data_IF_029865806428
#
_entry.id   IF_029865806428
#
_cell.length_a   1.000
_cell.length_b   1.000
_cell.length_c   1.000
_cell.angle_alpha   90.00
_cell.angle_beta   90.00
_cell.angle_gamma   90.00
#
_symmetry.space_group_name_H-M   'P 1'
#
loop_
_entity.id
_entity.type
_entity.pdbx_description
1 polymer ?
#
# COMPACT_ATOMS: atom_id res chain seq x y z
N UNK A 1 -6.68 5.99 -8.85
CA UNK A 1 -7.40 5.68 -8.41
C UNK A 1 -8.72 6.28 -8.21
N UNK A 2 -9.91 5.59 -7.40
CA UNK A 2 -11.16 6.07 -7.77
C UNK A 2 -11.19 6.72 -6.31
N UNK A 3 -11.74 7.70 -5.88
CA UNK A 3 -12.62 7.92 -4.93
C UNK A 3 -13.97 7.43 -4.43
N UNK A 4 -13.69 6.84 -2.82
CA UNK A 4 -14.82 6.02 -2.72
C UNK A 4 -14.60 4.36 -2.74
N UNK A 5 -14.07 4.01 -3.36
CA UNK A 5 -13.55 2.74 -3.25
C UNK A 5 -12.49 2.69 -2.40
N UNK A 6 -12.48 1.08 -2.05
CA UNK A 6 -11.41 0.41 -1.29
C UNK A 6 -10.90 -1.10 -1.96
N UNK A 7 -10.23 -1.25 -1.15
CA UNK A 7 -9.68 -2.84 -1.34
C UNK A 7 -8.74 -3.17 -2.39
N UNK A 8 -8.25 -2.14 -2.94
CA UNK A 8 -7.14 -2.31 -4.04
C UNK A 8 -7.96 -1.41 -5.39
N UNK A 9 -9.68 -2.04 -4.94
CA UNK A 9 -10.24 -2.24 -6.80
C UNK A 9 -10.47 -0.72 -6.97
N UNK A 10 -10.30 -1.42 -8.57
CA UNK A 10 -10.04 -0.64 -10.06
C UNK A 10 -8.73 0.64 -9.80
N UNK A 11 -7.67 0.18 -8.81
CA UNK A 11 -6.68 0.91 -8.82
C UNK A 11 -5.84 0.04 -10.28
N UNK A 12 -5.05 1.76 -11.12
CA UNK A 12 -4.22 0.56 -12.14
C UNK A 12 -3.20 1.61 -11.75
N UNK A 13 -2.40 1.71 -12.91
CA UNK A 13 -0.68 1.83 -12.88
C UNK A 13 -0.84 2.42 -14.26
N UNK A 14 0.14 3.52 -15.02
CA UNK A 14 0.07 4.09 -16.25
C UNK A 14 1.17 4.56 -16.37
N UNK A 15 1.57 4.68 -17.95
CA UNK A 15 3.03 5.86 -17.94
C UNK A 15 3.07 6.47 -18.67
N UNK A 16 1.56 6.53 -19.70
CA UNK A 16 1.11 7.76 -20.88
C UNK A 16 -0.45 7.83 -20.43
N UNK A 17 -0.19 9.49 -21.08
CA UNK A 17 -1.43 10.02 -20.79
C UNK A 17 -2.48 9.02 -21.42
N UNK A 18 -1.85 8.59 -23.38
CA UNK A 18 -2.44 7.63 -23.86
C UNK A 18 -3.04 6.24 -23.49
N UNK A 19 -2.10 5.54 -22.50
CA UNK A 19 -2.55 4.58 -21.52
C UNK A 19 -3.81 4.76 -20.90
N UNK A 20 -3.96 5.99 -20.16
CA UNK A 20 -4.89 6.62 -19.03
C UNK A 20 -6.20 6.55 -19.40
N UNK A 21 -5.98 7.23 -20.98
CA UNK A 21 -7.11 7.83 -21.71
C UNK A 21 -7.70 5.88 -22.56
N UNK A 22 -7.54 5.18 -22.60
CA UNK A 22 -7.38 4.29 -23.62
C UNK A 22 -8.02 3.06 -22.17
N UNK A 23 -7.38 3.58 -20.53
CA UNK A 23 -8.00 2.61 -19.30
C UNK A 23 -8.93 3.13 -19.22
N UNK A 24 -9.41 4.29 -19.34
CA UNK A 24 -10.57 5.19 -19.02
C UNK A 24 -11.50 5.07 -19.47
N UNK A 25 -11.25 4.90 -21.27
CA UNK A 25 -12.38 4.64 -21.90
C UNK A 25 -13.01 3.34 -22.16
N UNK A 26 -11.75 2.04 -21.51
CA UNK A 26 -12.45 0.71 -21.06
C UNK A 26 -13.41 0.61 -20.45
N UNK A 27 -13.09 1.36 -18.93
CA UNK A 27 -14.23 1.49 -17.88
C UNK A 27 -15.65 2.20 -18.03
N UNK A 28 -15.28 3.48 -19.33
CA UNK A 28 -16.80 3.96 -19.29
C UNK A 28 -17.28 2.78 -20.82
N UNK A 29 -16.91 1.89 -21.27
CA UNK A 29 -17.71 1.21 -22.24
C UNK A 29 -18.09 0.07 -21.33
N UNK A 30 -17.63 -0.34 -20.49
CA UNK A 30 -18.08 -1.68 -19.51
C UNK A 30 -19.30 -0.89 -18.82
N UNK A 31 -19.29 0.36 -18.06
CA UNK A 31 -20.27 0.60 -17.23
C UNK A 31 -21.52 1.10 -18.10
N UNK A 32 -21.46 1.46 -19.58
CA UNK A 32 -22.80 1.81 -20.09
C UNK A 32 -23.83 0.88 -20.24
N UNK A 33 -23.64 -0.46 -19.36
CA UNK A 33 -24.78 -1.22 -18.95
C UNK A 33 -25.14 -0.77 -17.87
N UNK A 34 -24.78 -0.14 -16.52
CA UNK A 34 -25.12 0.20 -15.30
C UNK A 34 -25.33 1.45 -14.67
N UNK A 35 -25.68 2.28 -14.14
CA UNK A 35 -25.96 3.58 -13.53
C UNK A 35 -24.76 4.19 -12.83
N UNK A 36 -23.76 3.31 -13.00
CA UNK A 36 -21.94 3.98 -11.95
C UNK A 36 -21.45 5.15 -12.96
N UNK A 37 -21.89 5.79 -13.93
CA UNK A 37 -21.53 6.70 -14.94
C UNK A 37 -20.77 7.88 -13.78
N UNK A 38 -21.24 8.03 -12.81
CA UNK A 38 -19.87 9.45 -11.72
C UNK A 38 -19.08 8.49 -11.22
N UNK A 39 -18.15 6.91 -11.48
CA UNK A 39 -17.24 6.77 -10.49
C UNK A 39 -16.54 6.78 -11.53
N UNK A 40 -16.49 7.55 -12.74
CA UNK A 40 -15.53 7.92 -13.98
C UNK A 40 -14.66 8.81 -13.72
N UNK A 41 -15.56 10.04 -13.31
CA UNK A 41 -14.83 11.62 -12.52
C UNK A 41 -14.35 11.57 -11.61
N UNK A 42 -14.65 10.74 -10.53
CA UNK A 42 -14.42 10.79 -9.41
C UNK A 42 -12.72 9.85 -8.87
N UNK A 43 -11.78 10.33 -9.95
CA UNK A 43 -10.83 9.63 -9.52
C UNK A 43 -9.52 10.52 -9.31
N UNK A 44 -8.46 10.04 -8.45
CA UNK A 44 -7.09 10.55 -7.99
C UNK A 44 -6.00 10.25 -9.20
N UNK A 45 -5.20 10.98 -9.41
CA UNK A 45 -4.15 10.55 -9.90
C UNK A 45 -3.21 11.05 -9.21
N UNK A 46 -2.08 10.32 -8.72
CA UNK A 46 -1.03 10.24 -7.83
C UNK A 46 0.48 9.56 -8.80
N UNK A 47 1.16 10.63 -8.26
CA UNK A 47 2.61 10.52 -8.87
C UNK A 47 3.01 8.85 -7.59
N UNK A 48 3.42 7.94 -8.76
CA UNK A 48 4.33 6.33 -7.70
C UNK A 48 5.35 6.81 -7.73
N UNK A 49 4.91 5.71 -6.51
CA UNK A 49 6.38 5.44 -5.80
C UNK A 49 7.33 4.64 -6.65
N UNK A 50 8.41 5.04 -7.57
CA UNK A 50 9.38 4.46 -8.53
C UNK A 50 10.39 3.39 -8.09
N UNK A 51 10.66 3.92 -6.88
CA UNK A 51 12.20 3.68 -5.79
C UNK A 51 11.56 3.08 -4.38
N UNK A 52 10.30 2.17 -4.33
CA UNK A 52 10.42 1.83 -2.67
C UNK A 52 11.37 1.41 -2.21
N UNK A 53 11.28 0.91 -0.88
CA UNK A 53 12.24 0.88 0.12
C UNK A 53 11.38 -0.78 -0.12
N UNK A 54 12.26 -1.57 -0.07
CA UNK A 54 11.94 -3.26 -0.47
C UNK A 54 12.24 -4.40 0.71
N UNK A 55 10.96 -5.59 0.87
CA UNK A 55 11.89 -6.09 1.83
C UNK A 55 11.99 -7.80 0.85
N UNK A 56 13.31 -8.21 0.81
CA UNK A 56 13.94 -9.17 0.28
C UNK A 56 13.11 -8.82 -1.04
N UNK A 57 13.36 -7.79 -1.39
CA UNK A 57 12.59 -7.15 -3.32
C UNK A 57 11.58 -7.07 -3.19
N UNK A 58 10.69 -7.52 -2.14
CA UNK A 58 8.97 -7.24 -2.50
C UNK A 58 8.69 -5.85 -1.82
N UNK A 59 7.33 -5.80 -2.34
CA UNK A 59 7.36 -4.40 -1.84
C UNK A 59 6.40 -4.32 -1.19
N UNK A 60 6.20 -3.45 -0.11
CA UNK A 60 5.65 -3.08 1.19
C UNK A 60 4.71 -2.40 1.13
N UNK A 61 3.95 -2.46 2.45
CA UNK A 61 2.97 -1.23 3.18
C UNK A 61 3.18 -1.24 4.32
N UNK A 62 2.98 -0.20 4.98
CA UNK A 62 2.79 -0.39 6.75
C UNK A 62 1.22 -0.22 6.84
N UNK A 63 0.28 -1.01 7.50
CA UNK A 63 -0.82 -0.67 8.68
C UNK A 63 -0.58 -0.34 9.97
N UNK A 64 -0.64 0.54 10.47
CA UNK A 64 -0.78 0.88 11.60
C UNK A 64 -2.35 1.42 12.22
N UNK A 65 -2.63 1.59 13.40
CA UNK A 65 -4.01 1.73 13.85
C UNK A 65 -4.29 3.37 14.67
N UNK A 66 -4.93 4.04 14.35
CA UNK A 66 -5.36 5.24 15.24
C UNK A 66 -6.60 5.30 15.76
N UNK A 67 -6.75 5.48 16.78
CA UNK A 67 -8.29 5.25 17.86
C UNK A 67 -8.11 6.97 18.50
N UNK A 68 -9.32 7.48 17.58
CA UNK A 68 -10.04 9.02 17.91
C UNK A 68 -10.86 8.57 18.47
N UNK A 69 -11.24 9.30 19.60
CA UNK A 69 -12.49 9.17 20.25
C UNK A 69 -12.46 10.86 20.84
N UNK A 70 -13.85 11.41 20.46
CA UNK A 70 -14.52 12.39 21.55
C UNK A 70 -15.46 12.57 22.67
N UNK A 71 -15.11 13.74 23.40
CA UNK A 71 -15.36 13.61 24.71
C UNK A 71 -15.65 15.05 24.72
N UNK A 72 -16.76 15.75 25.34
CA UNK A 72 -17.16 17.22 25.38
C UNK A 72 -16.28 18.32 24.56
N UNK A 73 -16.39 17.85 23.42
CA UNK A 73 -16.16 18.57 22.34
C UNK A 73 -14.72 18.65 21.86
N UNK A 74 -13.76 17.82 22.48
CA UNK A 74 -12.48 17.56 22.87
C UNK A 74 -12.51 16.17 21.59
N UNK A 75 -10.87 16.19 20.47
CA UNK A 75 -10.72 15.11 19.74
C UNK A 75 -9.10 14.53 20.53
N UNK A 76 -8.83 13.30 21.47
CA UNK A 76 -7.93 12.46 21.57
C UNK A 76 -7.67 11.60 20.38
N UNK A 77 -6.77 11.53 20.23
CA UNK A 77 -6.05 10.81 19.21
C UNK A 77 -4.91 9.74 19.85
N UNK A 78 -5.28 8.76 19.91
CA UNK A 78 -3.89 7.54 20.32
C UNK A 78 -3.77 6.80 19.11
N UNK A 79 -2.79 6.60 18.90
CA UNK A 79 -1.67 5.81 17.69
C UNK A 79 -1.56 4.79 18.31
N UNK A 80 -1.50 3.44 17.74
CA UNK A 80 -1.27 2.11 18.24
C UNK A 80 0.25 1.92 18.15
N UNK A 81 1.29 1.93 19.35
CA UNK A 81 2.36 1.56 18.82
C UNK A 81 3.04 0.55 18.08
N UNK A 82 2.10 -0.45 17.81
CA UNK A 82 2.35 -1.44 16.68
C UNK A 82 1.59 -1.62 15.70
N UNK A 83 1.95 -1.89 14.38
CA UNK A 83 1.79 -1.99 13.16
C UNK A 83 1.81 -2.94 12.31
N UNK A 84 1.81 -3.73 11.46
CA UNK A 84 2.37 -4.99 10.69
C UNK A 84 2.59 -4.16 9.34
N UNK A 85 3.96 -4.93 7.88
CA UNK A 85 3.55 -4.55 7.17
C UNK A 85 2.95 -5.45 6.21
N UNK A 86 2.20 -5.19 5.19
CA UNK A 86 1.80 -6.05 3.67
C UNK A 86 2.28 -6.24 3.12
N UNK A 87 3.07 -7.04 2.07
CA UNK A 87 3.89 -7.77 1.65
C UNK A 87 3.43 -7.98 -0.01
N UNK A 88 3.94 -7.54 -1.07
CA UNK A 88 3.18 -8.50 -2.45
C UNK A 88 3.51 -9.36 -2.10
N UNK A 89 3.05 -10.64 -3.32
CA UNK A 89 3.63 -11.60 -3.30
C UNK A 89 4.85 -11.68 -4.49
N UNK A 90 4.72 -11.09 -5.14
CA UNK A 90 6.12 -11.24 -5.89
C UNK A 90 7.13 -10.46 -5.89
N UNK A 91 8.14 -10.43 -6.72
CA UNK A 91 9.24 -9.24 -6.49
C UNK A 91 8.88 -8.43 -7.23
N UNK A 92 9.78 -6.99 -6.92
CA UNK A 92 9.26 -5.33 -7.43
C UNK A 92 9.99 -5.58 -8.80
N UNK A 93 9.30 -5.18 -9.67
CA UNK A 93 10.04 -4.44 -11.06
C UNK A 93 8.74 -3.53 -11.17
N UNK A 94 9.22 -2.77 -11.60
CA UNK A 94 8.57 -1.20 -12.66
C UNK A 94 8.61 -1.29 -13.45
N UNK A 95 9.33 -2.28 -14.45
CA UNK A 95 9.02 -2.32 -15.76
C UNK A 95 7.44 -3.22 -15.95
N UNK A 96 7.40 -3.69 -14.88
CA UNK A 96 5.82 -5.23 -15.39
C UNK A 96 4.48 -4.50 -14.50
N UNK A 97 4.18 -3.96 -15.02
CA UNK A 97 2.46 -3.38 -14.89
C UNK A 97 1.89 -4.33 -14.07
N UNK A 98 1.89 -5.54 -13.59
CA UNK A 98 1.20 -6.83 -12.63
C UNK A 98 0.44 -5.96 -11.65
N UNK A 99 -0.49 -5.67 -11.25
CA UNK A 99 -1.47 -5.01 -10.05
C UNK A 99 -0.56 -6.30 -9.28
N UNK A 100 -0.09 -7.57 -9.20
CA UNK A 100 0.09 -8.55 -8.03
C UNK A 100 1.57 -7.85 -7.30
N UNK A 101 2.54 -7.42 -8.14
CA UNK A 101 3.51 -6.76 -7.80
C UNK A 101 3.56 -5.09 -7.07
N UNK A 102 2.40 -4.86 -7.58
CA UNK A 102 2.87 -3.09 -6.88
C UNK A 102 1.81 -2.73 -6.42
N UNK A 103 0.36 -3.90 -6.18
CA UNK A 103 -0.52 -3.19 -5.27
C UNK A 103 -0.58 -4.55 -3.99
N UNK A 104 -0.33 -3.89 -2.98
CA UNK A 104 -0.13 -4.94 -1.08
C UNK A 104 -1.68 -5.51 -0.52
N UNK A 105 -2.69 -4.68 -1.48
CA UNK A 105 -3.70 -5.33 -1.00
C UNK A 105 -3.96 -6.90 -0.91
N UNK A 106 -4.28 -7.70 0.62
CA UNK A 106 -3.88 -8.47 1.00
C UNK A 106 -5.58 -9.31 0.09
N UNK A 107 -7.03 -8.20 -0.72
CA UNK A 107 -8.02 -8.54 -1.07
C UNK A 107 -7.85 -8.58 -2.85
N UNK A 108 -6.36 -7.86 -2.71
CA UNK A 108 -5.85 -8.09 -4.66
C UNK A 108 -4.99 -9.27 -4.58
N UNK A 109 -4.13 -9.49 -3.39
CA UNK A 109 -2.99 -10.53 -3.48
C UNK A 109 -3.79 -12.14 -3.25
N UNK A 110 -5.14 -12.29 -2.72
CA UNK A 110 -5.46 -13.73 -2.66
C UNK A 110 -6.41 -13.96 -3.67
N UNK A 111 -6.13 -13.05 -4.86
CA UNK A 111 -6.77 -13.32 -5.89
C UNK A 111 -5.84 -13.85 -6.88
N UNK A 112 -4.71 -13.87 -6.74
CA UNK A 112 -3.84 -15.20 -7.47
C UNK A 112 -3.71 -16.63 -6.93
N UNK A 113 -4.04 -17.07 -8.28
CA UNK A 113 -3.96 -18.85 -7.35
C UNK A 113 -2.65 -19.31 -6.73
N UNK A 114 -1.77 -18.77 -6.77
CA UNK A 114 -0.59 -18.92 -6.03
C UNK A 114 -0.57 -18.48 -4.43
N UNK A 115 -1.54 -17.90 -4.12
CA UNK A 115 -1.67 -17.09 -3.46
C UNK A 115 -1.51 -18.04 -1.60
N UNK A 116 -2.12 -19.23 -2.07
CA UNK A 116 -2.03 -19.48 -0.44
C UNK A 116 -0.52 -20.88 -0.73
N UNK A 117 0.58 -20.94 -1.28
CA UNK A 117 1.89 -21.11 -1.14
C UNK A 117 2.50 -19.83 -0.61
N UNK A 118 2.32 -19.01 -0.77
CA UNK A 118 2.99 -17.66 -0.40
C UNK A 118 2.64 -16.84 0.64
N UNK A 119 1.29 -17.35 1.34
CA UNK A 119 0.49 -16.64 1.95
C UNK A 119 1.32 -15.99 3.39
N UNK A 120 2.44 -16.58 4.15
CA UNK A 120 2.63 -16.95 5.23
C UNK A 120 3.71 -15.51 5.07
N UNK A 121 4.49 -15.58 3.97
CA UNK A 121 5.31 -14.31 3.23
C UNK A 121 4.87 -12.67 3.17
N UNK A 122 3.40 -12.94 2.90
CA UNK A 122 2.77 -11.87 2.47
C UNK A 122 2.23 -10.75 3.30
N UNK A 123 2.65 -10.98 5.01
CA UNK A 123 2.99 -10.20 5.87
C UNK A 123 3.80 -10.07 7.37
N UNK A 124 4.12 -9.40 7.35
CA UNK A 124 5.57 -8.96 8.58
C UNK A 124 5.17 -8.04 9.74
N UNK A 125 5.76 -8.55 11.16
CA UNK A 125 5.15 -7.56 12.02
C UNK A 125 6.61 -6.69 12.58
N UNK A 126 6.48 -5.60 13.25
CA UNK A 126 7.15 -4.13 13.37
C UNK A 126 8.56 -4.67 13.94
N UNK A 127 8.60 -6.09 14.73
CA UNK A 127 9.49 -6.32 15.62
C UNK A 127 10.55 -7.52 14.13
N UNK A 128 10.11 -8.31 13.67
CA UNK A 128 10.47 -8.96 12.68
C UNK A 128 11.03 -7.74 11.31
N UNK A 129 10.31 -6.70 11.68
CA UNK A 129 10.60 -5.72 10.68
C UNK A 129 11.73 -5.20 10.95
N UNK A 130 11.93 -4.51 12.19
CA UNK A 130 12.83 -4.18 13.03
C UNK A 130 14.40 -5.04 13.06
N UNK A 131 14.20 -6.39 13.17
CA UNK A 131 15.02 -7.05 12.92
C UNK A 131 15.74 -7.08 11.69
N UNK A 132 14.98 -7.46 10.11
CA UNK A 132 15.31 -6.80 9.62
C UNK A 132 15.78 -5.74 8.88
N UNK A 133 15.72 -4.53 9.43
CA UNK A 133 16.06 -3.26 9.18
C UNK A 133 17.16 -2.81 10.14
N UNK A 134 17.62 -3.44 11.27
CA UNK A 134 18.97 -3.52 11.42
C UNK A 134 19.86 -4.76 10.74
N UNK A 135 19.49 -5.50 10.50
CA UNK A 135 20.66 -6.41 10.13
C UNK A 135 20.84 -5.99 8.52
N UNK A 136 19.80 -5.66 7.18
CA UNK A 136 20.13 -5.59 6.24
C UNK A 136 19.84 -4.30 5.72
N UNK A 137 19.65 -3.37 6.22
CA UNK A 137 19.42 -1.91 5.53
C UNK A 137 19.85 -0.96 6.26
N UNK A 138 19.91 -0.79 7.96
CA UNK A 138 20.53 0.09 8.31
C UNK A 138 22.34 0.19 8.32
N UNK A 139 23.02 -1.04 8.19
CA UNK A 139 24.54 -0.83 7.37
C UNK A 139 24.46 0.37 6.42
N UNK A 140 23.70 -0.18 5.04
CA UNK A 140 23.48 1.13 4.48
C UNK A 140 23.09 2.23 4.55
N UNK A 141 22.48 2.72 5.60
CA UNK A 141 21.91 4.14 5.95
C UNK A 141 22.55 4.17 7.79
N UNK A 142 23.85 4.92 7.69
CA UNK A 142 23.92 5.04 8.87
C UNK A 142 23.64 6.20 9.48
N UNK A 143 22.80 6.93 8.64
CA UNK A 143 22.30 8.58 9.06
C UNK A 143 20.71 7.85 10.31
N UNK A 144 20.54 6.43 10.24
CA UNK A 144 19.16 6.23 10.90
C UNK A 144 19.67 5.20 12.16
N UNK A 145 19.20 5.49 12.91
CA UNK A 145 19.72 4.81 14.55
C UNK A 145 19.06 2.98 13.99
N UNK A 146 20.24 2.33 14.91
CA UNK A 146 19.48 1.15 14.80
C UNK A 146 17.70 1.10 15.50
N UNK A 147 17.16 0.18 15.46
CA UNK A 147 15.75 -0.14 16.13
C UNK A 147 14.77 1.29 15.73
N UNK A 148 14.90 1.54 14.61
CA UNK A 148 14.67 2.90 14.85
C UNK A 148 12.86 2.37 13.86
N UNK A 149 12.61 1.56 13.50
CA UNK A 149 11.03 0.90 13.46
C UNK A 149 10.09 0.81 14.44
N UNK A 150 10.58 0.86 15.31
CA UNK A 150 10.20 0.82 17.06
C UNK A 150 9.69 2.03 17.80
N UNK A 151 10.40 3.18 16.87
CA UNK A 151 10.28 4.37 17.82
C UNK A 151 8.80 5.18 17.85
N UNK A 152 8.37 5.92 19.01
CA UNK A 152 7.15 6.21 19.47
C UNK A 152 7.31 7.27 18.28
N UNK A 153 5.60 7.31 17.78
CA UNK A 153 5.57 8.53 17.24
C UNK A 153 5.88 9.92 18.11
N UNK A 154 6.12 11.12 17.79
CA UNK A 154 6.46 12.24 18.45
C UNK A 154 5.42 12.97 19.32
N UNK A 155 4.53 12.63 20.59
CA UNK A 155 3.76 12.86 21.04
C UNK A 155 4.03 14.61 21.25
N UNK A 156 3.31 15.69 20.42
CA UNK A 156 3.19 17.14 21.25
C UNK A 156 2.65 17.21 22.02
N UNK A 157 3.74 17.53 22.97
CA UNK A 157 2.95 17.79 24.67
C UNK A 157 2.47 19.50 24.22
#
# INVERSE_FOLDING_TARGET
KPVGLSCGREVFIFRSEQQLENILNEYHKNTRNNHYCTLYYNRLVQKYIENPLLINKHKFDIRTYLLCICISNEILCFAAQTGYLRLSMYEYDLENLNKFIHLTNQSIQIKNKDFSSVKHNTGMTMEEFNEYFNEYIQPNMPYINKDWVLNELPVRK
#
